data_IF_682417131229
#
_entry.id   IF_682417131229
#
_cell.length_a   1.000
_cell.length_b   1.000
_cell.length_c   1.000
_cell.angle_alpha   90.00
_cell.angle_beta   90.00
_cell.angle_gamma   90.00
#
_symmetry.space_group_name_H-M   'P 1'
#
loop_
_entity.id
_entity.type
_entity.pdbx_description
1 polymer ?
#
# COMPACT_ATOMS: atom_id res chain seq x y z
N UNK A 1 26.80 57.76 -15.87
CA UNK A 1 26.23 56.65 -15.61
C UNK A 1 27.72 55.03 -15.69
N UNK A 2 28.27 55.48 -15.03
CA UNK A 2 29.15 54.58 -14.74
C UNK A 2 29.19 52.42 -14.74
N UNK A 3 29.77 51.82 -15.51
CA UNK A 3 29.98 50.24 -15.51
C UNK A 3 29.11 49.95 -14.07
N UNK A 4 29.77 50.10 -13.08
CA UNK A 4 29.27 50.02 -11.41
C UNK A 4 27.79 49.90 -11.63
N UNK A 5 27.37 50.99 -11.86
CA UNK A 5 25.75 51.30 -11.85
C UNK A 5 25.32 50.22 -12.45
N UNK A 6 25.40 50.09 -13.76
CA UNK A 6 24.53 49.11 -14.58
C UNK A 6 24.49 47.50 -14.07
N UNK A 7 25.66 47.07 -13.81
CA UNK A 7 25.66 45.62 -12.66
C UNK A 7 25.18 45.70 -11.69
N UNK A 8 24.97 47.16 -10.76
CA UNK A 8 24.52 46.87 -9.74
C UNK A 8 22.81 46.69 -9.95
N UNK A 9 22.28 47.63 -11.53
CA UNK A 9 20.97 47.61 -11.54
C UNK A 9 20.62 46.07 -11.97
N UNK A 10 21.48 45.22 -13.24
CA UNK A 10 21.21 44.21 -13.41
C UNK A 10 21.41 42.84 -12.04
N UNK A 11 22.17 43.09 -11.45
CA UNK A 11 22.06 42.33 -10.14
C UNK A 11 20.97 42.37 -9.37
N UNK A 12 20.48 43.87 -9.31
CA UNK A 12 18.63 44.04 -8.41
C UNK A 12 17.53 42.98 -9.73
N UNK A 13 17.87 43.40 -10.50
CA UNK A 13 17.06 42.84 -11.28
C UNK A 13 16.85 41.40 -11.49
N UNK A 14 18.61 40.53 -11.24
CA UNK A 14 18.60 39.19 -11.22
C UNK A 14 17.48 38.30 -9.86
N UNK A 15 18.15 39.40 -8.71
CA UNK A 15 17.62 38.93 -7.35
C UNK A 15 15.82 39.39 -7.66
N UNK A 16 15.40 40.07 -8.23
CA UNK A 16 13.70 40.73 -7.65
C UNK A 16 13.30 39.59 -8.93
N UNK A 17 13.86 39.14 -9.60
CA UNK A 17 12.90 37.77 -10.96
C UNK A 17 13.55 36.37 -10.30
N UNK A 18 14.05 36.48 -9.35
CA UNK A 18 14.60 34.83 -8.84
C UNK A 18 13.70 34.48 -8.35
N UNK A 19 12.69 33.26 -8.97
CA UNK A 19 11.71 32.24 -8.20
C UNK A 19 12.31 31.75 -7.13
N UNK A 20 11.76 31.89 -6.18
CA UNK A 20 11.50 31.14 -4.81
C UNK A 20 11.45 29.32 -5.28
N UNK A 21 12.74 28.61 -5.52
CA UNK A 21 12.87 27.30 -5.65
C UNK A 21 13.01 26.65 -3.98
N UNK A 22 11.55 26.02 -3.65
CA UNK A 22 11.24 25.25 -2.74
C UNK A 22 12.28 23.75 -3.26
N UNK A 23 12.72 22.81 -2.54
CA UNK A 23 13.30 21.94 -2.70
C UNK A 23 12.18 20.56 -2.56
N UNK A 24 12.75 19.76 -3.28
CA UNK A 24 12.00 18.55 -3.45
C UNK A 24 11.26 17.82 -1.47
N UNK A 25 12.30 18.02 -0.96
CA UNK A 25 12.41 18.14 0.62
C UNK A 25 11.01 18.53 1.12
N UNK A 26 11.03 19.77 1.04
CA UNK A 26 10.05 21.34 1.76
C UNK A 26 8.22 20.71 0.68
N UNK A 27 8.53 20.34 -0.37
CA UNK A 27 7.28 20.00 -1.23
C UNK A 27 6.26 18.70 -0.41
N UNK A 28 7.22 17.80 0.11
CA UNK A 28 7.38 16.46 0.56
C UNK A 28 6.43 16.69 2.21
N UNK A 29 7.55 17.73 2.83
CA UNK A 29 6.83 18.03 4.30
C UNK A 29 5.07 18.19 4.21
N UNK A 30 4.98 19.29 3.47
CA UNK A 30 3.74 19.59 3.44
C UNK A 30 2.21 18.33 2.93
N UNK A 31 3.13 17.92 1.96
CA UNK A 31 2.21 15.94 1.63
C UNK A 31 1.78 15.69 3.07
N UNK A 32 3.08 15.20 3.85
CA UNK A 32 3.33 14.17 5.28
C UNK A 32 2.18 14.71 6.04
N UNK A 33 2.22 16.44 6.43
CA UNK A 33 1.53 16.68 7.20
C UNK A 33 -0.16 17.20 6.87
N UNK A 34 -0.47 16.00 5.47
CA UNK A 34 -1.96 15.78 5.12
C UNK A 34 -2.56 15.45 6.42
N UNK A 35 -3.32 16.11 7.33
CA UNK A 35 -4.62 15.37 8.49
C UNK A 35 -4.30 13.76 8.91
N UNK A 36 -3.78 13.57 10.14
CA UNK A 36 -4.04 12.07 10.08
C UNK A 36 -5.63 12.19 9.87
N UNK A 37 -6.26 11.21 8.72
CA UNK A 37 -7.32 10.98 8.13
C UNK A 37 -7.66 9.92 9.03
N UNK A 38 -8.26 10.29 10.40
CA UNK A 38 -9.13 8.99 10.70
C UNK A 38 -9.97 8.27 9.96
N UNK A 39 -9.33 6.73 9.77
CA UNK A 39 -9.97 6.32 8.96
C UNK A 39 -11.41 6.27 9.16
N UNK A 40 -12.42 6.93 8.77
CA UNK A 40 -13.76 7.08 9.17
C UNK A 40 -14.46 5.67 8.62
N UNK A 41 -14.36 4.62 9.74
CA UNK A 41 -15.39 3.77 9.27
C UNK A 41 -17.25 4.41 9.77
N UNK A 42 -17.37 4.46 8.07
CA UNK A 42 -18.83 4.84 8.27
C UNK A 42 -20.28 4.08 8.70
N UNK A 43 -19.56 2.93 8.57
CA UNK A 43 -20.58 1.56 9.00
C UNK A 43 -19.34 0.48 10.33
N UNK A 44 -19.74 0.89 11.27
CA UNK A 44 -19.65 0.04 12.01
C UNK A 44 -20.47 -0.84 12.08
N UNK A 45 -19.96 -2.38 12.00
CA UNK A 45 -20.88 -3.58 12.01
C UNK A 45 -21.23 -3.96 13.03
N UNK A 46 -22.26 -4.04 13.43
CA UNK A 46 -23.16 -4.59 14.60
C UNK A 46 -22.73 -6.05 15.17
N UNK A 47 -22.35 -5.83 16.33
CA UNK A 47 -21.78 -7.68 16.68
C UNK A 47 -22.29 -8.50 16.28
N UNK A 48 -23.61 -8.46 15.55
CA UNK A 48 -24.22 -9.67 14.74
C UNK A 48 -24.11 -10.26 13.51
N UNK A 49 -23.61 -8.81 13.17
CA UNK A 49 -23.23 -8.81 11.53
C UNK A 49 -21.79 -9.45 11.53
N UNK A 50 -21.12 -9.18 12.62
CA UNK A 50 -19.50 -9.71 12.87
C UNK A 50 -19.53 -11.04 13.09
N UNK A 51 -20.85 -11.64 13.86
CA UNK A 51 -20.72 -12.90 13.86
C UNK A 51 -21.54 -13.62 12.94
N UNK A 52 -22.15 -13.07 12.09
CA UNK A 52 -22.47 -14.03 10.47
C UNK A 52 -21.24 -14.05 9.80
N UNK A 53 -20.90 -12.87 9.78
CA UNK A 53 -19.41 -12.90 9.02
C UNK A 53 -18.85 -13.37 9.12
N UNK A 54 -18.14 -13.87 10.20
CA UNK A 54 -17.38 -14.75 10.65
C UNK A 54 -17.96 -16.48 10.10
N UNK A 55 -19.24 -16.94 10.46
CA UNK A 55 -19.71 -18.08 10.28
C UNK A 55 -19.30 -18.40 9.12
N UNK A 56 -19.82 -17.18 7.61
CA UNK A 56 -20.22 -17.31 6.53
C UNK A 56 -18.28 -17.77 6.43
N UNK A 57 -17.37 -16.97 6.39
CA UNK A 57 -16.12 -17.04 6.23
C UNK A 57 -15.39 -18.58 6.61
N UNK A 58 -16.20 -18.81 7.87
CA UNK A 58 -15.91 -20.23 8.65
C UNK A 58 -16.30 -21.78 7.30
N UNK A 59 -17.28 -21.55 7.11
CA UNK A 59 -18.41 -22.23 6.16
C UNK A 59 -17.21 -22.07 4.77
N UNK A 60 -17.24 -21.19 4.53
CA UNK A 60 -16.74 -21.29 2.96
C UNK A 60 -15.16 -21.65 3.30
N UNK A 61 -14.23 -21.59 4.32
CA UNK A 61 -13.07 -21.61 4.69
C UNK A 61 -13.13 -23.63 4.78
N UNK A 62 -14.03 -24.15 5.53
CA UNK A 62 -14.16 -25.84 5.35
C UNK A 62 -14.46 -26.03 4.29
N UNK A 63 -15.40 -25.57 2.64
CA UNK A 63 -14.99 -26.23 1.57
C UNK A 63 -14.25 -26.39 0.67
N UNK A 64 -13.50 -25.29 0.84
CA UNK A 64 -12.34 -25.16 0.44
C UNK A 64 -10.98 -26.25 1.01
N UNK A 65 -10.89 -25.68 2.43
CA UNK A 65 -9.80 -26.92 3.05
C UNK A 65 -10.15 -28.78 2.85
N UNK A 66 -11.49 -28.35 3.05
CA UNK A 66 -11.72 -30.33 2.11
C UNK A 66 -11.05 -30.99 0.93
N UNK A 67 -11.88 -29.43 0.39
CA UNK A 67 -10.79 -29.36 -1.51
C UNK A 67 -9.32 -29.84 -1.63
N UNK A 68 -8.90 -28.75 -0.52
CA UNK A 68 -7.38 -29.06 -0.31
C UNK A 68 -6.93 -30.44 0.21
N UNK A 69 -7.27 -31.03 0.97
CA UNK A 69 -7.14 -32.25 1.61
C UNK A 69 -7.05 -33.34 0.97
N UNK A 70 -8.36 -33.27 -0.23
CA UNK A 70 -8.61 -34.61 -1.02
C UNK A 70 -7.66 -34.65 -1.99
N UNK A 71 -7.38 -33.29 -2.69
CA UNK A 71 -5.53 -33.30 -3.53
C UNK A 71 -4.60 -33.77 -2.90
N UNK A 72 -4.15 -33.36 -1.44
CA UNK A 72 -2.92 -33.66 -0.99
C UNK A 72 -3.29 -35.23 -0.54
N UNK A 73 -4.22 -35.84 -0.68
CA UNK A 73 -4.35 -37.33 0.01
C UNK A 73 -4.65 -37.88 -1.35
N UNK A 74 -4.93 -37.48 -2.68
CA UNK A 74 -4.34 -37.98 -3.83
C UNK A 74 -2.83 -38.28 -4.27
N UNK A 75 -2.17 -37.04 -4.00
CA UNK A 75 -0.72 -36.70 -3.94
C UNK A 75 0.00 -37.70 -3.19
N UNK A 76 -0.44 -37.97 -2.28
CA UNK A 76 -0.18 -39.10 -1.32
C UNK A 76 0.21 -40.48 -1.57
N UNK A 77 -1.10 -40.56 -1.79
CA UNK A 77 -1.72 -42.02 -2.47
C UNK A 77 -0.88 -42.42 -4.03
N UNK A 78 -0.47 -41.02 -4.67
CA UNK A 78 0.25 -41.65 -5.80
C UNK A 78 1.89 -41.68 -5.78
N UNK A 79 2.51 -40.75 -4.84
CA UNK A 79 3.92 -41.12 -4.29
C UNK A 79 4.26 -42.56 -3.75
N UNK A 80 2.76 -42.93 -2.81
CA UNK A 80 3.24 -44.64 -2.06
C UNK A 80 3.01 -44.97 -3.15
N UNK A 81 1.91 -45.34 -4.02
CA UNK A 81 1.98 -46.25 -5.54
C UNK A 81 3.61 -46.07 -6.69
N UNK A 82 3.79 -44.78 -6.77
CA UNK A 82 5.20 -44.74 -7.47
C UNK A 82 6.52 -45.41 -6.43
N UNK A 83 6.51 -45.24 -5.22
CA UNK A 83 7.53 -45.57 -4.54
C UNK A 83 7.59 -47.60 -4.46
N UNK A 84 6.24 -48.13 -4.06
CA UNK A 84 5.65 -49.46 -3.99
C UNK A 84 5.85 -50.22 -5.81
N UNK A 85 6.11 -49.37 -7.01
CA UNK A 85 5.54 -49.75 -7.99
C UNK A 85 7.44 -49.70 -8.53
N UNK A 86 8.38 -48.45 -8.03
CA UNK A 86 9.62 -48.46 -8.74
C UNK A 86 10.42 -48.99 -7.98
N UNK A 87 10.10 -50.29 -7.21
CA UNK A 87 11.21 -51.44 -5.96
C UNK A 87 10.77 -52.37 -6.81
#
# INVERSE_FOLDING_TARGET
MGFGGSVSAMIASLKANKRTRVSTFEKIKDFKKSNKNKLHFKNKATPEEIVKLREKLQKENNVLFLRKVLIIVILLVAIFYAIGFVK
#
